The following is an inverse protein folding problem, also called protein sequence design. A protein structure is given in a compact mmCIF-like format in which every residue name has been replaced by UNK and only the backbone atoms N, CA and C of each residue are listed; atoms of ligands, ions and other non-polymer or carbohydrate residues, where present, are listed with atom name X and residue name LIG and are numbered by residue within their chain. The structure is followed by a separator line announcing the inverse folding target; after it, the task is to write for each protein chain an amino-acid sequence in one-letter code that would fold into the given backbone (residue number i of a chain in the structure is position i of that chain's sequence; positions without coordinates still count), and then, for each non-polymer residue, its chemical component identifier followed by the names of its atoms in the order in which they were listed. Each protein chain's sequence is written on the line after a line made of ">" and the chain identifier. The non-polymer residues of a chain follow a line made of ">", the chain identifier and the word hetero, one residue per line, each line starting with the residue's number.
data_IF_082327559603
#
_entry.id   IF_082327559603
#
_cell.length_a   1.000
_cell.length_b   1.000
_cell.length_c   1.000
_cell.angle_alpha   90.00
_cell.angle_beta   90.00
_cell.angle_gamma   90.00
#
_symmetry.space_group_name_H-M   'P 1'
#
loop_
_entity.id
_entity.type
_entity.pdbx_description
1 polymer ?
2 water ?
#
# COMPACT_ATOMS: atom_id res chain seq x y z
N UNK A 50 -26.80 19.72 11.41
CA UNK A 50 -25.90 18.61 11.81
C UNK A 50 -25.80 17.54 10.71
N UNK A 51 -26.47 17.82 9.60
CA UNK A 51 -26.26 17.12 8.32
C UNK A 51 -24.76 17.09 7.88
N UNK A 52 -24.30 15.96 7.39
CA UNK A 52 -22.96 15.93 6.80
C UNK A 52 -23.09 15.81 5.28
N UNK A 53 -22.44 16.69 4.54
CA UNK A 53 -22.56 16.68 3.09
C UNK A 53 -21.68 15.57 2.48
N UNK A 54 -22.29 14.68 1.71
CA UNK A 54 -21.50 13.68 1.00
C UNK A 54 -20.66 14.32 -0.08
N UNK A 55 -19.43 13.85 -0.22
CA UNK A 55 -18.50 14.37 -1.21
C UNK A 55 -18.37 13.28 -2.26
N UNK A 56 -18.88 13.56 -3.49
CA UNK A 56 -18.94 12.53 -4.51
C UNK A 56 -17.56 12.19 -5.06
N UNK A 57 -16.54 12.97 -4.70
CA UNK A 57 -15.17 12.60 -5.11
C UNK A 57 -14.32 12.04 -3.96
N UNK A 58 -14.97 11.62 -2.90
CA UNK A 58 -14.33 10.88 -1.84
C UNK A 58 -14.87 9.46 -1.83
N UNK A 59 -13.94 8.50 -1.82
CA UNK A 59 -14.23 7.09 -1.94
C UNK A 59 -13.60 6.29 -0.78
N UNK A 60 -14.40 5.49 -0.08
CA UNK A 60 -13.89 4.45 0.85
C UNK A 60 -13.76 3.12 0.12
N UNK A 61 -12.72 2.36 0.47
CA UNK A 61 -12.60 1.02 -0.02
C UNK A 61 -12.72 0.09 1.18
N UNK A 62 -13.64 -0.86 1.10
CA UNK A 62 -14.01 -1.73 2.25
C UNK A 62 -13.70 -3.17 1.85
N UNK A 63 -13.43 -3.99 2.85
CA UNK A 63 -13.33 -5.44 2.63
C UNK A 63 -14.26 -6.17 3.57
N UNK A 64 -14.88 -7.24 3.07
CA UNK A 64 -15.72 -8.13 3.92
C UNK A 64 -15.38 -9.63 3.80
N UNK A 65 -16.23 -10.51 4.35
CA UNK A 65 -16.03 -11.97 4.35
C UNK A 65 -14.58 -12.45 4.44
N UNK A 66 -13.82 -11.88 5.36
CA UNK A 66 -12.41 -12.21 5.50
C UNK A 66 -12.20 -13.68 5.86
N UNK A 67 -11.82 -14.47 4.87
CA UNK A 67 -11.58 -15.89 5.08
C UNK A 67 -12.76 -16.73 4.59
N UNK A 68 -12.95 -16.77 3.28
CA UNK A 68 -14.04 -17.54 2.69
C UNK A 68 -14.64 -18.51 3.69
N UNK A 69 -13.77 -19.35 4.26
CA UNK A 69 -14.21 -20.38 5.20
C UNK A 69 -13.11 -20.75 6.20
N UNK A 70 -13.29 -20.33 7.45
CA UNK A 70 -12.33 -20.65 8.50
C UNK A 70 -11.15 -19.67 8.50
N UNK A 71 -10.12 -20.00 9.26
CA UNK A 71 -8.94 -19.15 9.36
C UNK A 71 -8.39 -18.80 7.99
N UNK A 72 -7.31 -18.01 7.97
CA UNK A 72 -6.68 -17.60 6.72
C UNK A 72 -5.50 -18.50 6.39
N UNK A 73 -5.38 -18.89 5.11
CA UNK A 73 -6.35 -18.47 4.10
C UNK A 73 -5.74 -17.44 3.17
N UNK A 74 -4.43 -17.20 3.30
CA UNK A 74 -3.71 -16.24 2.47
C UNK A 74 -3.98 -16.48 0.98
N UNK A 75 -3.12 -15.94 0.12
CA UNK A 75 -3.29 -16.09 -1.32
C UNK A 75 -4.29 -15.07 -1.84
N UNK A 76 -5.56 -15.42 -1.75
CA UNK A 76 -6.62 -14.61 -2.27
C UNK A 76 -6.75 -13.31 -1.46
N UNK A 77 -6.55 -13.39 -0.15
CA UNK A 77 -6.74 -12.21 0.70
C UNK A 77 -5.67 -11.17 0.39
N UNK A 78 -4.42 -11.61 0.32
CA UNK A 78 -3.33 -10.68 0.08
C UNK A 78 -3.42 -10.11 -1.33
N UNK A 79 -3.95 -10.90 -2.28
CA UNK A 79 -4.13 -10.41 -3.63
C UNK A 79 -5.12 -9.26 -3.60
N UNK A 80 -6.27 -9.49 -2.96
CA UNK A 80 -7.29 -8.47 -2.85
C UNK A 80 -6.83 -7.19 -2.13
N UNK A 81 -6.03 -7.37 -1.08
CA UNK A 81 -5.39 -6.26 -0.34
C UNK A 81 -4.45 -5.45 -1.23
N UNK A 82 -3.62 -6.15 -1.99
CA UNK A 82 -2.76 -5.51 -2.98
C UNK A 82 -3.50 -4.71 -4.06
N UNK A 83 -4.55 -5.33 -4.61
CA UNK A 83 -5.39 -4.69 -5.61
C UNK A 83 -6.02 -3.42 -5.05
N UNK A 84 -6.49 -3.48 -3.80
CA UNK A 84 -7.25 -2.38 -3.22
C UNK A 84 -6.27 -1.24 -2.93
N UNK A 85 -5.12 -1.58 -2.38
CA UNK A 85 -4.01 -0.59 -2.21
C UNK A 85 -3.66 -0.02 -3.60
N UNK A 86 -3.51 -0.87 -4.61
CA UNK A 86 -3.21 -0.26 -5.95
C UNK A 86 -4.29 0.71 -6.47
N UNK A 87 -5.57 0.38 -6.24
CA UNK A 87 -6.66 1.29 -6.69
C UNK A 87 -6.64 2.64 -5.98
N UNK A 88 -6.60 2.56 -4.66
CA UNK A 88 -6.43 3.71 -3.79
C UNK A 88 -5.27 4.62 -4.23
N UNK A 89 -4.09 4.06 -4.33
CA UNK A 89 -2.88 4.92 -4.59
C UNK A 89 -2.91 5.54 -5.98
N UNK A 90 -3.36 4.73 -6.97
CA UNK A 90 -3.56 5.25 -8.35
C UNK A 90 -4.56 6.39 -8.38
N UNK A 91 -5.67 6.24 -7.67
CA UNK A 91 -6.68 7.27 -7.70
C UNK A 91 -6.18 8.51 -6.92
N UNK A 92 -5.69 8.32 -5.70
CA UNK A 92 -5.12 9.52 -4.97
C UNK A 92 -4.09 10.24 -5.75
N UNK A 93 -3.26 9.49 -6.47
CA UNK A 93 -2.11 10.10 -7.13
C UNK A 93 -2.46 10.72 -8.45
N UNK A 94 -3.34 10.08 -9.20
CA UNK A 94 -3.50 10.51 -10.61
C UNK A 94 -4.86 11.12 -10.93
N UNK A 95 -5.67 11.47 -9.93
CA UNK A 95 -6.96 12.05 -10.19
C UNK A 95 -7.29 12.99 -9.06
N UNK A 96 -8.38 13.74 -9.18
CA UNK A 96 -8.84 14.59 -8.06
C UNK A 96 -9.82 13.79 -7.21
N UNK A 97 -9.87 12.47 -7.36
CA UNK A 97 -10.57 11.70 -6.29
C UNK A 97 -9.71 11.55 -5.04
N UNK A 98 -10.31 11.50 -3.86
CA UNK A 98 -9.61 11.14 -2.62
C UNK A 98 -10.10 9.78 -2.18
N UNK A 99 -9.20 8.84 -1.89
CA UNK A 99 -9.59 7.49 -1.44
C UNK A 99 -9.00 7.19 -0.05
N UNK A 100 -9.85 6.71 0.84
CA UNK A 100 -9.48 6.12 2.09
C UNK A 100 -9.48 4.63 1.89
N UNK A 101 -8.30 4.04 1.79
CA UNK A 101 -8.23 2.58 1.78
C UNK A 101 -8.52 2.05 3.20
N UNK A 102 -9.78 1.58 3.42
CA UNK A 102 -10.15 1.03 4.74
C UNK A 102 -10.11 -0.50 4.82
N UNK A 103 -9.40 -1.13 3.91
CA UNK A 103 -9.36 -2.59 3.90
C UNK A 103 -8.87 -3.12 5.26
N UNK A 104 -7.96 -2.37 5.92
CA UNK A 104 -7.33 -2.85 7.16
C UNK A 104 -7.96 -2.19 8.38
N UNK A 105 -9.14 -1.63 8.23
CA UNK A 105 -9.76 -0.86 9.29
C UNK A 105 -11.03 -1.55 9.73
N UNK A 106 -11.12 -1.97 10.98
CA UNK A 106 -12.30 -2.72 11.46
C UNK A 106 -13.50 -1.84 11.84
N UNK A 107 -13.30 -0.52 11.82
CA UNK A 107 -14.19 0.40 12.48
C UNK A 107 -15.13 1.08 11.51
N UNK A 108 -16.42 1.11 11.88
CA UNK A 108 -17.42 1.86 11.16
C UNK A 108 -17.63 3.21 11.85
N UNK A 109 -17.19 4.26 11.16
CA UNK A 109 -17.34 5.62 11.66
C UNK A 109 -18.01 6.49 10.59
N UNK A 110 -18.58 7.62 11.01
CA UNK A 110 -19.31 8.42 10.01
C UNK A 110 -18.37 9.02 8.97
N UNK A 111 -18.63 8.71 7.70
CA UNK A 111 -17.83 9.33 6.65
C UNK A 111 -18.64 10.06 5.59
N UNK A 112 -18.06 11.17 5.15
CA UNK A 112 -18.62 11.96 4.12
C UNK A 112 -18.25 11.39 2.74
N UNK A 113 -17.78 10.13 2.68
CA UNK A 113 -17.45 9.52 1.39
C UNK A 113 -18.70 9.29 0.55
N UNK A 114 -18.68 9.86 -0.64
CA UNK A 114 -19.82 9.79 -1.54
C UNK A 114 -19.97 8.42 -2.15
N UNK A 115 -18.87 7.67 -2.20
CA UNK A 115 -18.88 6.38 -2.92
C UNK A 115 -18.12 5.42 -2.07
N UNK A 116 -18.42 4.14 -2.21
CA UNK A 116 -17.78 3.06 -1.47
C UNK A 116 -17.50 1.90 -2.42
N UNK A 117 -16.26 1.45 -2.44
CA UNK A 117 -15.88 0.28 -3.18
C UNK A 117 -15.76 -0.91 -2.21
N UNK A 118 -16.57 -1.93 -2.40
CA UNK A 118 -16.54 -3.12 -1.54
C UNK A 118 -15.94 -4.33 -2.22
N UNK A 119 -15.07 -5.03 -1.50
CA UNK A 119 -14.45 -6.26 -1.93
C UNK A 119 -14.94 -7.32 -0.94
N UNK A 120 -15.55 -8.38 -1.48
CA UNK A 120 -16.10 -9.48 -0.68
C UNK A 120 -15.89 -10.81 -1.35
N UNK A 121 -15.47 -11.77 -0.56
CA UNK A 121 -15.35 -13.15 -1.02
C UNK A 121 -16.65 -13.88 -0.78
N UNK A 122 -17.28 -14.34 -1.85
CA UNK A 122 -18.61 -14.95 -1.78
C UNK A 122 -18.59 -16.39 -2.28
N UNK A 123 -19.49 -17.22 -1.74
CA UNK A 123 -19.78 -18.54 -2.30
C UNK A 123 -21.27 -18.67 -2.59
N UNK A 124 -21.58 -19.36 -3.70
CA UNK A 124 -22.97 -19.60 -4.12
C UNK A 124 -23.69 -20.55 -3.17
N UNK A 125 -22.95 -21.51 -2.62
CA UNK A 125 -23.51 -22.47 -1.69
C UNK A 125 -24.11 -23.67 -2.43
N UNK A 126 -23.33 -24.28 -3.30
CA UNK A 126 -23.79 -25.43 -4.06
C UNK A 126 -23.22 -26.73 -3.51
N UNK A 127 -22.19 -26.60 -2.66
CA UNK A 127 -21.55 -27.76 -2.06
C UNK A 127 -20.63 -27.35 -0.92
N UNK A 128 -19.92 -28.32 -0.36
CA UNK A 128 -19.00 -28.07 0.74
C UNK A 128 -17.62 -27.68 0.24
N UNK A 129 -17.02 -26.67 0.87
CA UNK A 129 -15.70 -26.19 0.48
C UNK A 129 -15.69 -25.71 -0.97
N UNK A 130 -16.79 -25.09 -1.39
CA UNK A 130 -16.91 -24.58 -2.74
C UNK A 130 -15.87 -23.52 -3.04
N UNK A 131 -15.71 -23.19 -4.32
CA UNK A 131 -14.75 -22.17 -4.73
C UNK A 131 -15.33 -20.77 -4.57
N UNK A 132 -14.51 -19.86 -4.04
CA UNK A 132 -14.92 -18.47 -3.83
C UNK A 132 -14.93 -17.64 -5.11
N UNK A 133 -15.82 -16.67 -5.15
CA UNK A 133 -15.62 -15.59 -6.10
C UNK A 133 -15.42 -14.25 -5.38
N UNK A 134 -14.60 -13.40 -5.98
CA UNK A 134 -14.31 -12.09 -5.42
C UNK A 134 -15.32 -11.09 -5.96
N UNK A 135 -16.27 -10.72 -5.12
CA UNK A 135 -17.30 -9.78 -5.50
C UNK A 135 -16.74 -8.40 -5.26
N UNK A 136 -16.84 -7.52 -6.26
CA UNK A 136 -16.40 -6.14 -6.10
C UNK A 136 -17.47 -5.19 -6.56
N UNK A 137 -18.01 -4.38 -5.65
CA UNK A 137 -19.04 -3.40 -5.99
C UNK A 137 -18.68 -1.95 -5.67
N UNK A 138 -19.10 -1.05 -6.54
CA UNK A 138 -18.93 0.37 -6.33
C UNK A 138 -20.31 0.97 -6.16
N UNK A 139 -20.59 1.52 -4.99
CA UNK A 139 -21.88 2.06 -4.68
C UNK A 139 -21.79 3.58 -4.51
N UNK A 140 -22.83 4.26 -4.98
CA UNK A 140 -22.99 5.71 -4.79
C UNK A 140 -23.88 5.90 -3.58
N UNK A 141 -23.32 6.45 -2.51
CA UNK A 141 -24.00 6.58 -1.22
C UNK A 141 -25.02 7.74 -1.23
N UNK A 142 -24.89 8.65 -2.21
CA UNK A 142 -25.83 9.76 -2.36
C UNK A 142 -27.13 9.29 -2.97
N UNK A 143 -27.03 8.70 -4.15
CA UNK A 143 -28.22 8.34 -4.91
C UNK A 143 -28.56 6.87 -4.72
N UNK A 144 -27.86 6.17 -3.81
CA UNK A 144 -28.04 4.73 -3.56
C UNK A 144 -27.60 3.75 -4.66
N UNK A 145 -27.33 4.23 -5.86
CA UNK A 145 -27.15 3.28 -6.96
C UNK A 145 -25.86 2.39 -6.92
N UNK A 146 -25.92 1.23 -7.60
CA UNK A 146 -24.73 0.42 -7.83
C UNK A 146 -24.11 0.82 -9.15
N UNK A 147 -22.87 1.30 -9.11
CA UNK A 147 -22.21 1.85 -10.27
C UNK A 147 -21.42 0.78 -10.99
N UNK A 148 -21.05 -0.28 -10.28
CA UNK A 148 -20.19 -1.30 -10.85
C UNK A 148 -20.37 -2.53 -10.00
N UNK A 149 -20.50 -3.69 -10.64
CA UNK A 149 -20.78 -4.91 -9.90
C UNK A 149 -20.03 -6.05 -10.58
N UNK A 150 -18.90 -6.48 -10.04
CA UNK A 150 -18.08 -7.46 -10.75
C UNK A 150 -18.02 -8.75 -9.94
N UNK A 151 -17.99 -9.89 -10.63
CA UNK A 151 -17.77 -11.18 -9.96
C UNK A 151 -16.56 -11.82 -10.59
N UNK A 152 -15.45 -11.87 -9.86
CA UNK A 152 -14.22 -12.41 -10.39
C UNK A 152 -13.92 -13.81 -9.83
N UNK A 153 -13.67 -14.78 -10.71
CA UNK A 153 -13.04 -16.05 -10.28
C UNK A 153 -11.52 -16.02 -10.56
N UNK A 154 -10.73 -16.10 -9.50
CA UNK A 154 -9.27 -16.03 -9.61
C UNK A 154 -8.68 -17.40 -9.94
N UNK A 155 -7.75 -17.49 -10.89
CA UNK A 155 -7.33 -18.80 -11.39
C UNK A 155 -5.85 -19.23 -11.36
N UNK A 156 -4.92 -18.41 -10.90
CA UNK A 156 -3.50 -18.79 -11.07
C UNK A 156 -2.86 -18.32 -12.37
N UNK A 157 -3.70 -17.86 -13.33
CA UNK A 157 -3.20 -17.15 -14.50
C UNK A 157 -3.81 -15.78 -14.77
N UNK A 158 -5.04 -15.54 -14.25
CA UNK A 158 -5.78 -14.34 -14.59
C UNK A 158 -5.67 -13.15 -13.58
N UNK A 159 -4.64 -13.19 -12.73
CA UNK A 159 -4.51 -12.18 -11.69
C UNK A 159 -4.26 -10.80 -12.24
N UNK A 160 -3.37 -10.68 -13.22
CA UNK A 160 -3.15 -9.40 -13.89
C UNK A 160 -4.38 -8.93 -14.64
N UNK A 161 -5.05 -9.88 -15.28
CA UNK A 161 -6.22 -9.57 -16.15
C UNK A 161 -7.37 -9.03 -15.34
N UNK A 162 -7.66 -9.65 -14.19
CA UNK A 162 -8.73 -9.15 -13.31
C UNK A 162 -8.49 -7.72 -12.86
N UNK A 163 -7.24 -7.45 -12.45
CA UNK A 163 -6.88 -6.20 -11.87
C UNK A 163 -7.02 -5.16 -12.97
N UNK A 164 -6.53 -5.49 -14.15
CA UNK A 164 -6.69 -4.58 -15.28
C UNK A 164 -8.14 -4.29 -15.60
N UNK A 165 -8.95 -5.35 -15.58
CA UNK A 165 -10.39 -5.19 -15.82
C UNK A 165 -10.99 -4.27 -14.77
N UNK A 166 -10.63 -4.52 -13.51
CA UNK A 166 -11.09 -3.62 -12.42
C UNK A 166 -10.77 -2.14 -12.70
N UNK A 167 -9.50 -1.87 -13.04
CA UNK A 167 -9.07 -0.49 -13.30
C UNK A 167 -9.71 0.18 -14.55
N UNK A 168 -9.91 -0.58 -15.63
CA UNK A 168 -10.73 -0.12 -16.77
C UNK A 168 -12.17 0.17 -16.36
N UNK A 169 -12.74 -0.73 -15.59
CA UNK A 169 -14.14 -0.57 -15.19
C UNK A 169 -14.33 0.67 -14.33
N UNK A 170 -13.41 0.88 -13.35
CA UNK A 170 -13.47 2.07 -12.50
C UNK A 170 -13.29 3.29 -13.36
N UNK A 171 -12.33 3.27 -14.26
CA UNK A 171 -12.11 4.42 -15.17
C UNK A 171 -13.42 4.88 -15.85
N UNK A 172 -14.21 3.91 -16.29
CA UNK A 172 -15.50 4.18 -16.96
C UNK A 172 -16.55 4.59 -15.96
N UNK A 173 -16.73 3.79 -14.90
CA UNK A 173 -17.76 4.16 -13.89
C UNK A 173 -17.55 5.55 -13.31
N UNK A 174 -16.29 5.98 -13.20
CA UNK A 174 -15.98 7.27 -12.62
C UNK A 174 -15.71 8.35 -13.63
N UNK A 175 -15.76 8.01 -14.92
CA UNK A 175 -15.41 8.97 -15.96
C UNK A 175 -14.02 9.49 -15.64
N UNK A 176 -13.10 8.57 -15.37
CA UNK A 176 -11.75 8.95 -14.96
C UNK A 176 -10.72 8.29 -15.87
N UNK A 177 -10.31 9.00 -16.91
CA UNK A 177 -9.25 8.38 -17.72
C UNK A 177 -7.95 8.28 -16.93
N UNK A 178 -7.25 7.18 -17.15
CA UNK A 178 -5.96 7.03 -16.56
C UNK A 178 -4.88 7.77 -17.37
N UNK A 179 -4.09 8.67 -16.71
CA UNK A 179 -3.00 9.42 -17.36
C UNK A 179 -1.84 8.56 -17.86
N UNK A 180 -1.14 9.06 -18.87
CA UNK A 180 0.06 8.40 -19.39
C UNK A 180 1.04 8.03 -18.24
N UNK A 181 1.36 8.98 -17.35
CA UNK A 181 2.30 8.58 -16.27
C UNK A 181 1.80 7.35 -15.47
N UNK A 182 0.49 7.27 -15.22
CA UNK A 182 -0.06 6.14 -14.49
C UNK A 182 0.16 4.85 -15.31
N UNK A 183 -0.25 4.89 -16.57
CA UNK A 183 -0.09 3.72 -17.41
C UNK A 183 1.39 3.31 -17.54
N UNK A 184 2.28 4.26 -17.71
CA UNK A 184 3.73 3.91 -17.75
C UNK A 184 4.32 3.40 -16.42
N UNK A 185 3.78 3.89 -15.30
CA UNK A 185 4.22 3.42 -13.97
C UNK A 185 3.80 1.97 -13.77
N UNK A 186 2.57 1.64 -14.14
CA UNK A 186 2.10 0.27 -13.98
C UNK A 186 2.82 -0.73 -14.85
N UNK A 187 3.16 -0.38 -16.09
CA UNK A 187 3.93 -1.31 -16.93
C UNK A 187 5.30 -1.55 -16.32
N UNK A 188 5.87 -0.52 -15.69
CA UNK A 188 7.13 -0.68 -14.95
C UNK A 188 7.02 -1.49 -13.66
N UNK A 189 5.90 -1.44 -12.95
CA UNK A 189 5.89 -2.07 -11.64
C UNK A 189 5.28 -3.46 -11.66
N UNK A 190 4.55 -3.79 -12.73
CA UNK A 190 3.84 -5.06 -12.76
C UNK A 190 4.61 -6.21 -13.43
N UNK A 191 4.53 -7.40 -12.85
CA UNK A 191 5.07 -8.56 -13.59
C UNK A 191 4.10 -8.93 -14.74
N UNK A 192 4.47 -9.87 -15.60
CA UNK A 192 3.55 -10.22 -16.67
C UNK A 192 2.78 -11.50 -16.41
N UNK A 193 3.42 -12.47 -15.74
CA UNK A 193 2.76 -13.71 -15.38
C UNK A 193 1.88 -13.56 -14.14
N UNK A 194 0.61 -13.96 -14.26
CA UNK A 194 -0.36 -13.96 -13.15
C UNK A 194 0.18 -14.34 -11.75
N UNK A 195 0.80 -15.50 -11.64
CA UNK A 195 1.24 -16.06 -10.39
C UNK A 195 2.34 -15.22 -9.70
N UNK A 196 3.18 -14.53 -10.48
CA UNK A 196 4.19 -13.63 -9.91
C UNK A 196 3.49 -12.47 -9.17
N UNK A 197 2.30 -12.09 -9.65
CA UNK A 197 1.57 -11.00 -9.00
C UNK A 197 1.00 -11.48 -7.66
N UNK A 198 0.54 -12.71 -7.61
CA UNK A 198 0.09 -13.30 -6.36
C UNK A 198 1.22 -13.31 -5.31
N UNK A 199 2.38 -13.77 -5.74
CA UNK A 199 3.55 -13.86 -4.92
C UNK A 199 3.97 -12.48 -4.51
N UNK A 200 4.05 -11.56 -5.47
CA UNK A 200 4.40 -10.18 -5.12
C UNK A 200 3.47 -9.60 -4.05
N UNK A 201 2.17 -9.81 -4.18
CA UNK A 201 1.23 -9.16 -3.28
C UNK A 201 1.24 -9.78 -1.87
N UNK A 202 1.61 -11.05 -1.78
CA UNK A 202 1.86 -11.71 -0.50
C UNK A 202 3.06 -11.06 0.22
N UNK A 203 4.15 -10.82 -0.50
CA UNK A 203 5.28 -10.15 0.08
C UNK A 203 4.88 -8.71 0.44
N UNK A 204 4.12 -8.08 -0.44
CA UNK A 204 3.68 -6.71 -0.22
C UNK A 204 2.84 -6.59 1.02
N UNK A 205 2.01 -7.60 1.28
CA UNK A 205 1.16 -7.59 2.45
C UNK A 205 1.97 -7.70 3.76
N UNK A 206 3.02 -8.52 3.79
CA UNK A 206 4.02 -8.47 4.89
C UNK A 206 4.60 -7.08 5.08
N UNK A 207 4.98 -6.42 4.00
CA UNK A 207 5.43 -5.06 4.09
C UNK A 207 4.37 -4.20 4.83
N UNK A 208 3.12 -4.24 4.39
CA UNK A 208 2.07 -3.45 5.02
C UNK A 208 2.02 -3.67 6.57
N UNK A 209 2.21 -4.93 7.00
CA UNK A 209 2.21 -5.30 8.39
C UNK A 209 3.35 -4.65 9.16
N UNK A 210 4.56 -4.63 8.60
CA UNK A 210 5.62 -3.78 9.12
C UNK A 210 6.48 -4.31 10.27
N UNK A 211 6.02 -5.30 11.03
CA UNK A 211 6.79 -5.89 12.14
C UNK A 211 7.96 -6.68 11.64
N UNK A 212 8.92 -6.94 12.55
CA UNK A 212 10.20 -7.57 12.21
C UNK A 212 10.03 -8.87 11.43
N UNK A 213 9.16 -9.72 11.96
CA UNK A 213 9.00 -11.06 11.42
C UNK A 213 8.34 -10.96 10.04
N UNK A 214 7.32 -10.10 9.92
CA UNK A 214 6.69 -9.82 8.61
C UNK A 214 7.70 -9.40 7.56
N UNK A 215 8.55 -8.44 7.89
CA UNK A 215 9.60 -7.98 6.99
C UNK A 215 10.62 -9.05 6.63
N UNK A 216 11.01 -9.85 7.61
CA UNK A 216 11.93 -10.96 7.32
C UNK A 216 11.26 -11.90 6.32
N UNK A 217 9.98 -12.22 6.56
CA UNK A 217 9.24 -13.01 5.59
C UNK A 217 9.15 -12.35 4.18
N UNK A 218 8.90 -11.01 4.14
CA UNK A 218 8.80 -10.27 2.90
C UNK A 218 10.09 -10.37 2.14
N UNK A 219 11.20 -10.16 2.86
CA UNK A 219 12.51 -10.24 2.24
C UNK A 219 12.79 -11.59 1.59
N UNK A 220 12.47 -12.66 2.29
CA UNK A 220 12.80 -14.01 1.82
C UNK A 220 11.90 -14.37 0.62
N UNK A 221 10.63 -14.03 0.70
CA UNK A 221 9.70 -14.22 -0.40
C UNK A 221 10.18 -13.48 -1.63
N UNK A 222 10.56 -12.21 -1.48
CA UNK A 222 11.02 -11.45 -2.59
C UNK A 222 12.38 -11.94 -3.15
N UNK A 223 13.22 -12.50 -2.31
CA UNK A 223 14.45 -13.11 -2.81
C UNK A 223 14.08 -14.30 -3.71
N UNK A 224 13.06 -15.04 -3.31
CA UNK A 224 12.61 -16.19 -4.10
C UNK A 224 12.09 -15.69 -5.46
N UNK A 225 11.20 -14.69 -5.41
CA UNK A 225 10.56 -14.14 -6.60
C UNK A 225 11.61 -13.69 -7.57
N UNK A 226 12.61 -12.97 -7.05
CA UNK A 226 13.69 -12.43 -7.88
C UNK A 226 14.56 -13.53 -8.50
N UNK A 227 14.82 -14.60 -7.73
CA UNK A 227 15.51 -15.78 -8.24
C UNK A 227 14.74 -16.44 -9.42
N UNK A 228 13.44 -16.63 -9.30
CA UNK A 228 12.69 -17.28 -10.36
C UNK A 228 12.38 -16.38 -11.57
N UNK A 229 12.41 -15.07 -11.35
CA UNK A 229 12.18 -14.12 -12.42
C UNK A 229 13.06 -12.88 -12.27
N UNK A 230 14.35 -13.00 -12.63
CA UNK A 230 15.26 -11.88 -12.47
C UNK A 230 14.99 -10.64 -13.28
N UNK A 231 14.13 -10.74 -14.31
CA UNK A 231 13.74 -9.57 -15.12
C UNK A 231 12.76 -8.71 -14.37
N UNK A 232 12.18 -9.27 -13.31
CA UNK A 232 11.08 -8.60 -12.59
C UNK A 232 11.73 -7.55 -11.67
N UNK A 233 12.18 -6.45 -12.28
CA UNK A 233 12.98 -5.47 -11.55
C UNK A 233 12.31 -4.90 -10.29
N UNK A 234 11.00 -4.74 -10.35
CA UNK A 234 10.30 -4.08 -9.28
C UNK A 234 10.32 -4.85 -7.96
N UNK A 235 10.37 -6.18 -8.08
CA UNK A 235 10.53 -7.08 -6.99
C UNK A 235 11.85 -6.83 -6.32
N UNK A 236 12.89 -6.57 -7.11
CA UNK A 236 14.16 -6.27 -6.53
C UNK A 236 14.00 -4.98 -5.74
N UNK A 237 13.31 -3.98 -6.32
CA UNK A 237 13.16 -2.70 -5.63
C UNK A 237 12.40 -2.90 -4.31
N UNK A 238 11.33 -3.70 -4.33
CA UNK A 238 10.54 -3.90 -3.12
C UNK A 238 11.41 -4.58 -2.05
N UNK A 239 12.27 -5.49 -2.50
CA UNK A 239 13.18 -6.22 -1.62
C UNK A 239 14.16 -5.24 -1.04
N UNK A 240 14.65 -4.32 -1.86
CA UNK A 240 15.61 -3.34 -1.35
C UNK A 240 15.00 -2.40 -0.30
N UNK A 241 13.71 -2.10 -0.46
CA UNK A 241 13.00 -1.22 0.45
C UNK A 241 12.79 -1.95 1.80
N UNK A 242 12.22 -3.15 1.74
CA UNK A 242 12.10 -4.04 2.87
C UNK A 242 13.46 -4.20 3.63
N UNK A 243 14.54 -4.43 2.90
CA UNK A 243 15.87 -4.59 3.50
C UNK A 243 16.48 -3.33 4.17
N UNK A 244 16.30 -2.13 3.60
CA UNK A 244 16.79 -0.95 4.27
C UNK A 244 15.98 -0.72 5.51
N UNK A 245 14.68 -1.03 5.47
CA UNK A 245 13.79 -0.74 6.58
C UNK A 245 14.16 -1.67 7.75
N UNK A 246 14.38 -2.94 7.44
CA UNK A 246 14.80 -3.91 8.43
C UNK A 246 16.04 -3.38 9.12
N UNK A 247 17.05 -3.10 8.28
CA UNK A 247 18.31 -2.64 8.81
C UNK A 247 18.18 -1.39 9.64
N UNK A 248 17.33 -0.44 9.21
CA UNK A 248 17.12 0.84 9.92
C UNK A 248 16.73 0.65 11.37
N UNK A 249 16.08 -0.47 11.62
CA UNK A 249 15.47 -0.71 12.90
C UNK A 249 16.37 -1.53 13.79
N UNK A 250 17.27 -2.28 13.16
CA UNK A 250 18.27 -3.04 13.86
C UNK A 250 19.67 -2.69 13.29
N UNK A 251 20.10 -1.43 13.45
CA UNK A 251 21.27 -0.90 12.76
C UNK A 251 22.62 -1.51 13.15
N UNK A 252 22.68 -2.33 14.18
CA UNK A 252 23.94 -3.03 14.53
C UNK A 252 24.05 -4.51 14.05
N UNK A 253 23.53 -4.85 12.88
CA UNK A 253 23.58 -6.23 12.37
C UNK A 253 24.26 -6.32 10.97
N UNK A 254 24.98 -7.44 10.72
CA UNK A 254 25.66 -7.65 9.42
C UNK A 254 25.71 -9.08 8.86
N UNK A 255 25.23 -9.24 7.63
CA UNK A 255 25.26 -10.54 6.94
C UNK A 255 26.49 -10.66 6.06
N UNK A 256 27.28 -11.69 6.30
CA UNK A 256 28.53 -11.89 5.57
C UNK A 256 29.20 -10.56 5.28
N UNK A 257 28.45 -9.47 5.48
CA UNK A 257 28.98 -8.14 5.25
C UNK A 257 29.85 -8.10 4.00
N UNK A 258 29.41 -7.32 3.01
CA UNK A 258 28.21 -6.51 3.15
C UNK A 258 27.90 -5.76 1.87
N UNK A 259 26.73 -5.94 1.24
CA UNK A 259 25.59 -6.86 1.65
C UNK A 259 24.24 -6.24 1.23
N UNK A 260 23.59 -5.62 2.21
CA UNK A 260 22.58 -4.61 1.99
C UNK A 260 23.11 -3.47 1.11
N UNK A 261 24.34 -3.02 1.36
CA UNK A 261 24.92 -1.93 0.58
C UNK A 261 25.07 -2.27 -0.91
N UNK A 262 25.29 -3.55 -1.23
CA UNK A 262 25.44 -3.94 -2.63
C UNK A 262 24.06 -3.79 -3.25
N UNK A 263 23.09 -4.49 -2.66
CA UNK A 263 21.70 -4.40 -3.05
C UNK A 263 21.22 -2.95 -3.30
N UNK A 264 21.47 -2.05 -2.36
CA UNK A 264 21.01 -0.66 -2.44
C UNK A 264 21.80 0.09 -3.49
N UNK A 265 23.11 -0.16 -3.54
CA UNK A 265 23.98 0.40 -4.58
C UNK A 265 23.51 -0.03 -5.97
N UNK A 266 23.32 -1.32 -6.21
CA UNK A 266 22.68 -1.81 -7.43
C UNK A 266 21.34 -1.05 -7.75
N UNK A 267 20.34 -1.21 -6.89
CA UNK A 267 19.00 -0.72 -7.16
C UNK A 267 18.87 0.74 -7.66
N UNK A 268 19.54 1.70 -7.01
CA UNK A 268 19.44 3.10 -7.45
C UNK A 268 20.14 3.38 -8.82
N UNK A 269 20.69 2.35 -9.45
CA UNK A 269 21.35 2.51 -10.75
C UNK A 269 20.56 1.88 -11.89
N UNK A 270 19.50 1.14 -11.58
CA UNK A 270 18.77 0.47 -12.63
C UNK A 270 17.91 1.51 -13.34
N UNK A 271 18.20 1.75 -14.64
CA UNK A 271 17.56 2.83 -15.38
C UNK A 271 16.08 2.56 -15.50
N UNK A 272 15.71 1.28 -15.47
CA UNK A 272 14.33 0.89 -15.50
C UNK A 272 13.49 1.51 -14.35
N UNK A 273 14.13 1.82 -13.21
CA UNK A 273 13.38 2.26 -12.03
C UNK A 273 13.39 3.77 -11.89
N UNK A 274 13.96 4.42 -12.91
CA UNK A 274 13.88 5.85 -13.04
C UNK A 274 12.48 6.31 -12.81
N UNK A 275 12.38 7.39 -12.03
CA UNK A 275 11.12 8.09 -11.85
C UNK A 275 10.00 7.27 -11.24
N UNK A 276 10.38 6.30 -10.42
CA UNK A 276 9.43 5.60 -9.57
C UNK A 276 9.57 6.08 -8.10
N UNK A 277 8.44 6.16 -7.40
CA UNK A 277 8.47 6.55 -6.02
C UNK A 277 9.37 5.62 -5.16
N UNK A 278 9.32 4.31 -5.41
CA UNK A 278 10.03 3.38 -4.59
C UNK A 278 11.54 3.68 -4.45
N UNK A 279 12.18 4.21 -5.51
CA UNK A 279 13.58 4.59 -5.45
C UNK A 279 13.78 5.80 -4.53
N UNK A 280 12.80 6.72 -4.55
CA UNK A 280 12.87 7.82 -3.65
C UNK A 280 12.61 7.38 -2.19
N UNK A 281 11.72 6.41 -2.00
CA UNK A 281 11.55 5.89 -0.65
C UNK A 281 12.89 5.34 -0.13
N UNK A 282 13.58 4.56 -0.96
CA UNK A 282 14.87 3.95 -0.60
C UNK A 282 15.95 5.00 -0.27
N UNK A 283 16.03 6.02 -1.10
CA UNK A 283 16.95 7.13 -0.89
C UNK A 283 16.62 7.89 0.38
N UNK A 284 15.32 8.11 0.64
CA UNK A 284 14.87 8.77 1.89
C UNK A 284 15.33 7.99 3.12
N UNK A 285 15.10 6.68 3.11
CA UNK A 285 15.42 5.87 4.26
C UNK A 285 16.94 5.83 4.43
N UNK A 286 17.66 5.60 3.33
CA UNK A 286 19.10 5.58 3.39
C UNK A 286 19.63 6.91 3.93
N UNK A 287 19.12 8.05 3.48
CA UNK A 287 19.65 9.31 4.00
C UNK A 287 19.26 9.53 5.46
N UNK A 288 18.07 9.05 5.87
CA UNK A 288 17.70 9.23 7.27
C UNK A 288 18.62 8.40 8.16
N UNK A 289 18.85 7.15 7.79
CA UNK A 289 19.76 6.32 8.57
C UNK A 289 21.11 7.05 8.77
N UNK A 290 21.58 7.75 7.73
CA UNK A 290 22.88 8.42 7.79
C UNK A 290 22.81 9.76 8.45
N UNK A 291 21.63 10.15 8.92
CA UNK A 291 21.46 11.45 9.51
C UNK A 291 21.73 12.59 8.54
N UNK A 292 21.34 12.36 7.28
CA UNK A 292 21.38 13.40 6.25
C UNK A 292 19.95 13.86 6.00
N UNK A 293 19.49 14.72 6.88
CA UNK A 293 18.08 15.02 6.93
C UNK A 293 17.57 15.82 5.72
N UNK A 294 18.33 16.80 5.27
CA UNK A 294 17.94 17.58 4.11
C UNK A 294 17.78 16.69 2.87
N UNK A 295 18.67 15.72 2.72
CA UNK A 295 18.69 14.85 1.57
C UNK A 295 17.49 13.90 1.66
N UNK A 296 17.15 13.51 2.88
CA UNK A 296 16.02 12.65 3.10
C UNK A 296 14.72 13.41 2.76
N UNK A 297 14.65 14.65 3.23
CA UNK A 297 13.53 15.51 3.00
C UNK A 297 13.25 15.64 1.51
N UNK A 298 14.32 15.92 0.76
CA UNK A 298 14.22 16.17 -0.68
C UNK A 298 13.74 14.91 -1.36
N UNK A 299 14.37 13.80 -0.99
CA UNK A 299 14.02 12.55 -1.57
C UNK A 299 12.52 12.21 -1.33
N UNK A 300 12.03 12.31 -0.09
CA UNK A 300 10.66 11.88 0.16
C UNK A 300 9.64 12.80 -0.48
N UNK A 301 9.91 14.11 -0.53
CA UNK A 301 9.04 15.01 -1.26
C UNK A 301 8.93 14.74 -2.78
N UNK A 302 10.01 14.33 -3.43
CA UNK A 302 9.88 13.81 -4.81
C UNK A 302 9.01 12.52 -4.87
N UNK A 303 9.22 11.63 -3.89
CA UNK A 303 8.46 10.40 -3.81
C UNK A 303 6.98 10.69 -3.74
N UNK A 304 6.65 11.66 -2.90
CA UNK A 304 5.25 12.06 -2.75
C UNK A 304 4.71 12.66 -4.07
N UNK A 305 5.49 13.45 -4.79
CA UNK A 305 5.07 13.92 -6.13
C UNK A 305 4.72 12.75 -7.07
N UNK A 306 5.44 11.64 -6.93
CA UNK A 306 5.25 10.51 -7.81
C UNK A 306 4.16 9.52 -7.36
N UNK A 307 3.87 9.47 -6.05
CA UNK A 307 2.97 8.54 -5.49
C UNK A 307 2.41 9.10 -4.17
N UNK A 308 1.09 9.34 -4.11
CA UNK A 308 0.44 9.78 -2.83
C UNK A 308 -0.01 8.59 -1.99
N UNK A 309 0.84 8.12 -1.11
CA UNK A 309 0.60 6.87 -0.40
C UNK A 309 0.78 7.02 1.09
N UNK A 310 0.09 6.15 1.81
CA UNK A 310 0.18 6.13 3.28
C UNK A 310 1.66 6.10 3.68
N UNK A 311 2.46 5.31 2.99
CA UNK A 311 3.85 5.07 3.36
C UNK A 311 4.74 6.29 3.11
N UNK A 312 4.52 6.95 1.98
CA UNK A 312 5.25 8.17 1.76
C UNK A 312 4.95 9.23 2.85
N UNK A 313 3.74 9.26 3.38
CA UNK A 313 3.45 10.30 4.37
C UNK A 313 4.01 9.94 5.76
N UNK A 314 4.14 8.66 6.04
CA UNK A 314 4.80 8.17 7.21
C UNK A 314 6.28 8.49 7.11
N UNK A 315 6.89 8.20 5.97
CA UNK A 315 8.28 8.51 5.82
C UNK A 315 8.52 9.99 5.99
N UNK A 316 7.67 10.83 5.39
CA UNK A 316 7.77 12.27 5.59
C UNK A 316 7.63 12.65 7.08
N UNK A 317 6.63 12.09 7.77
CA UNK A 317 6.52 12.31 9.21
C UNK A 317 7.87 11.97 9.86
N UNK A 318 8.49 10.86 9.48
CA UNK A 318 9.71 10.44 10.12
C UNK A 318 10.79 11.46 9.95
N UNK A 319 10.89 12.02 8.74
CA UNK A 319 11.88 13.04 8.43
C UNK A 319 11.59 14.30 9.19
N UNK A 320 10.30 14.68 9.29
CA UNK A 320 9.97 15.83 10.11
C UNK A 320 10.42 15.69 11.59
N UNK A 321 10.39 14.47 12.14
CA UNK A 321 10.75 14.33 13.53
C UNK A 321 12.26 14.57 13.61
N UNK A 322 12.97 14.06 12.60
CA UNK A 322 14.40 14.23 12.56
C UNK A 322 14.74 15.69 12.36
N UNK A 323 13.81 16.45 11.79
CA UNK A 323 14.05 17.87 11.64
C UNK A 323 13.71 18.66 12.88
N UNK A 324 13.32 17.97 13.95
CA UNK A 324 12.81 18.63 15.18
C UNK A 324 11.46 19.31 14.98
N UNK A 325 10.61 18.78 14.07
CA UNK A 325 9.34 19.45 13.75
C UNK A 325 8.15 18.54 14.00
N UNK A 326 7.79 18.38 15.27
CA UNK A 326 6.80 17.39 15.63
C UNK A 326 5.42 17.68 15.09
N UNK A 327 5.07 18.94 14.95
CA UNK A 327 3.71 19.28 14.56
C UNK A 327 3.54 18.93 13.06
N UNK A 328 4.58 19.21 12.27
CA UNK A 328 4.58 18.85 10.85
C UNK A 328 4.57 17.32 10.75
N UNK A 329 5.24 16.65 11.70
CA UNK A 329 5.31 15.18 11.69
C UNK A 329 3.95 14.60 11.91
N UNK A 330 3.28 15.06 12.96
CA UNK A 330 1.96 14.56 13.33
C UNK A 330 0.96 14.79 12.22
N UNK A 331 1.09 15.91 11.52
CA UNK A 331 0.25 16.20 10.35
C UNK A 331 0.44 15.20 9.17
N UNK A 332 1.69 14.89 8.89
CA UNK A 332 2.00 13.85 7.95
C UNK A 332 1.46 12.48 8.38
N UNK A 333 1.61 12.12 9.66
CA UNK A 333 1.11 10.84 10.15
C UNK A 333 -0.40 10.76 10.06
N UNK A 334 -1.06 11.87 10.34
CA UNK A 334 -2.51 11.88 10.26
C UNK A 334 -2.95 11.79 8.79
N UNK A 335 -2.21 12.43 7.87
CA UNK A 335 -2.47 12.20 6.44
C UNK A 335 -2.33 10.70 6.12
N UNK A 336 -1.25 10.07 6.57
CA UNK A 336 -1.09 8.64 6.37
C UNK A 336 -2.28 7.84 6.88
N UNK A 337 -2.83 8.27 8.02
CA UNK A 337 -3.88 7.48 8.63
C UNK A 337 -5.16 7.67 7.83
N UNK A 338 -5.37 8.85 7.25
CA UNK A 338 -6.54 9.07 6.44
C UNK A 338 -6.47 8.22 5.16
N UNK A 339 -5.28 8.06 4.63
CA UNK A 339 -5.09 7.30 3.41
C UNK A 339 -5.32 5.79 3.57
N UNK A 340 -4.83 5.25 4.69
CA UNK A 340 -4.99 3.82 5.01
C UNK A 340 -5.18 3.60 6.54
N UNK A 341 -6.41 3.86 7.08
CA UNK A 341 -6.51 3.79 8.57
C UNK A 341 -6.40 2.36 9.06
N UNK A 342 -5.91 2.15 10.28
CA UNK A 342 -5.83 0.79 10.84
C UNK A 342 -4.48 0.44 11.48
N UNK A 343 -4.35 -0.82 11.88
CA UNK A 343 -3.23 -1.28 12.68
C UNK A 343 -1.91 -1.26 11.91
N UNK A 344 -1.93 -1.56 10.61
CA UNK A 344 -0.70 -1.53 9.78
C UNK A 344 -0.09 -0.14 9.77
N UNK A 345 -0.88 0.87 9.40
CA UNK A 345 -0.36 2.21 9.32
C UNK A 345 0.04 2.71 10.75
N UNK A 346 -0.87 2.49 11.72
CA UNK A 346 -0.56 2.76 13.13
C UNK A 346 0.74 2.11 13.54
N UNK A 347 0.91 0.83 13.22
CA UNK A 347 2.14 0.16 13.49
C UNK A 347 3.35 0.89 12.86
N UNK A 348 3.22 1.39 11.62
CA UNK A 348 4.35 2.04 10.94
C UNK A 348 4.66 3.41 11.58
N UNK A 349 3.62 4.13 11.99
CA UNK A 349 3.81 5.43 12.62
C UNK A 349 4.63 5.20 13.90
N UNK A 350 4.21 4.21 14.69
CA UNK A 350 4.81 3.96 16.01
C UNK A 350 6.18 3.33 15.96
N UNK A 351 6.48 2.59 14.87
CA UNK A 351 7.70 1.76 14.83
C UNK A 351 8.61 1.92 13.64
N UNK A 352 8.15 2.51 12.55
CA UNK A 352 8.92 2.41 11.31
C UNK A 352 10.14 3.26 11.37
N UNK A 353 11.27 2.67 11.00
CA UNK A 353 12.55 3.38 10.89
C UNK A 353 13.13 3.61 12.30
N UNK A 354 12.36 4.29 13.16
CA UNK A 354 12.68 4.44 14.57
C UNK A 354 11.37 4.55 15.33
N UNK A 355 11.40 4.43 16.66
CA UNK A 355 10.17 4.49 17.45
C UNK A 355 9.62 5.93 17.65
N UNK A 356 8.29 6.02 17.71
CA UNK A 356 7.59 7.26 17.78
C UNK A 356 6.39 7.08 18.74
N UNK A 357 6.32 7.96 19.73
CA UNK A 357 5.25 7.93 20.67
C UNK A 357 4.06 8.59 20.05
N UNK A 358 2.98 7.85 19.85
CA UNK A 358 1.77 8.51 19.41
C UNK A 358 1.23 9.44 20.51
N UNK A 359 1.16 8.96 21.77
CA UNK A 359 0.69 9.90 22.82
C UNK A 359 1.45 11.23 22.87
N UNK A 360 2.79 11.23 22.79
CA UNK A 360 3.54 12.50 22.85
C UNK A 360 3.68 13.24 21.50
N UNK A 361 3.84 12.49 20.43
CA UNK A 361 4.14 13.16 19.15
C UNK A 361 2.90 13.37 18.27
N UNK A 362 1.90 12.48 18.35
CA UNK A 362 0.66 12.55 17.55
C UNK A 362 -0.58 12.59 18.50
N UNK A 363 -0.64 13.62 19.39
CA UNK A 363 -1.77 13.67 20.36
C UNK A 363 -3.16 13.65 19.68
N UNK A 364 -3.30 14.24 18.49
CA UNK A 364 -4.60 14.23 17.82
C UNK A 364 -5.02 12.80 17.51
N UNK A 365 -4.06 12.00 17.10
CA UNK A 365 -4.40 10.63 16.72
C UNK A 365 -4.59 9.73 17.95
N UNK A 366 -3.79 10.00 18.97
CA UNK A 366 -3.87 9.26 20.23
C UNK A 366 -5.26 9.38 20.79
N UNK A 367 -5.73 10.64 20.86
CA UNK A 367 -7.06 10.99 21.34
C UNK A 367 -8.21 10.52 20.45
N UNK A 368 -8.00 10.59 19.14
CA UNK A 368 -8.99 10.06 18.20
C UNK A 368 -9.21 8.58 18.42
N UNK A 369 -8.12 7.82 18.49
CA UNK A 369 -8.24 6.38 18.66
C UNK A 369 -8.83 6.01 20.02
N UNK A 370 -8.66 6.84 21.04
CA UNK A 370 -9.29 6.53 22.33
C UNK A 370 -10.79 6.90 22.42
N UNK A 371 -11.40 7.41 21.36
CA UNK A 371 -12.72 8.05 21.52
C UNK A 371 -13.88 7.31 20.83
#
# INVERSE_FOLDING_TARGET
>A
GSGMKETAAAKFERQHMDSPDLGTDDDDKAMAHHHHHHSSGHIEGRHSKSRILLNPRDIDINMVNKSCNSWSSPYQLSYAIGVGDLVATSLNTFSTFMVHDKINYNIDEPSSSGKTLSIAFVNQRQYRAQQCFMSIKLVDNADGSTMLDKRYVITNGNQLAIQNDLLESLSKALNQPWPQRMQETLQKILPHRGALLTNFYQAHDYLLHGDDKSLNRASELLGEIVQSSPEFTYARAEKALVDIVRHSQHPLDEKQLAALNTEIDNIVTLPELNNLSIIYQIKAVSALVKGKTDESYQAINTGIDLEMSWLNYVLLGKVYEMKGMNREAANAYLTAFNLRPGANTLYWIENGIFQTSVPYVVPYLDKFLASE
#
